data_IF_222755111187
#
_entry.id   IF_222755111187
#
_cell.length_a   1.000
_cell.length_b   1.000
_cell.length_c   1.000
_cell.angle_alpha   90.00
_cell.angle_beta   90.00
_cell.angle_gamma   90.00
#
_symmetry.space_group_name_H-M   'P 1'
#
loop_
_entity.id
_entity.type
_entity.pdbx_description
1 polymer ?
#
# COMPACT_ATOMS: atom_id res chain seq x y z
N UNK A 1 -30.97 -39.89 16.26
CA UNK A 1 -30.33 -38.17 17.35
C UNK A 1 -31.47 -37.24 16.97
N UNK A 2 -31.99 -36.66 18.00
CA UNK A 2 -32.87 -35.41 17.98
C UNK A 2 -32.69 -34.43 17.09
N UNK A 3 -33.40 -33.83 16.11
CA UNK A 3 -33.33 -32.48 15.39
C UNK A 3 -32.49 -31.30 16.58
N UNK A 4 -32.77 -31.62 17.93
CA UNK A 4 -32.37 -31.00 18.76
C UNK A 4 -30.55 -30.59 18.89
N UNK A 5 -29.78 -31.57 18.65
CA UNK A 5 -28.84 -32.27 18.13
C UNK A 5 -28.31 -30.98 17.04
N UNK A 6 -28.53 -31.50 15.83
CA UNK A 6 -27.97 -30.70 14.82
C UNK A 6 -28.64 -29.17 14.53
N UNK A 7 -29.44 -28.71 15.73
CA UNK A 7 -29.63 -27.10 16.22
C UNK A 7 -28.50 -26.47 16.48
N UNK A 8 -27.73 -28.02 17.75
CA UNK A 8 -27.01 -26.98 18.04
C UNK A 8 -25.46 -27.21 17.77
N UNK A 9 -25.28 -28.33 16.78
CA UNK A 9 -24.22 -28.50 16.19
C UNK A 9 -24.03 -27.48 14.64
N UNK A 10 -25.46 -26.65 14.39
CA UNK A 10 -25.30 -26.09 13.59
C UNK A 10 -25.05 -24.22 14.31
N UNK A 11 -25.79 -24.17 15.75
CA UNK A 11 -25.29 -23.36 15.97
C UNK A 11 -23.47 -22.98 16.59
N UNK A 12 -23.29 -24.12 16.96
CA UNK A 12 -21.94 -24.17 17.31
C UNK A 12 -20.97 -23.82 16.27
N UNK A 13 -20.94 -24.53 14.82
CA UNK A 13 -20.38 -24.24 13.26
C UNK A 13 -20.43 -22.79 13.26
N UNK A 14 -21.81 -22.17 13.66
CA UNK A 14 -22.16 -20.62 13.25
C UNK A 14 -21.31 -19.86 14.25
N UNK A 15 -21.48 -20.39 15.36
CA UNK A 15 -20.39 -19.74 16.79
C UNK A 15 -19.33 -19.77 16.93
N UNK A 16 -18.68 -20.72 16.19
CA UNK A 16 -17.27 -21.09 15.78
C UNK A 16 -16.85 -20.05 14.69
N UNK A 17 -17.63 -20.37 13.71
CA UNK A 17 -17.41 -19.48 12.26
C UNK A 17 -16.87 -17.69 12.62
N UNK A 18 -18.23 -17.42 13.93
CA UNK A 18 -18.40 -16.06 14.26
C UNK A 18 -17.11 -15.76 15.07
N UNK A 19 -16.80 -16.89 15.72
CA UNK A 19 -15.16 -16.57 16.56
C UNK A 19 -14.19 -16.72 15.37
N UNK A 20 -13.84 -17.70 14.44
CA UNK A 20 -12.96 -17.41 13.51
C UNK A 20 -13.19 -16.26 12.57
N UNK A 21 -14.18 -15.94 12.57
CA UNK A 21 -14.06 -14.27 12.05
C UNK A 21 -13.58 -13.22 12.64
N UNK A 22 -13.82 -13.04 14.18
CA UNK A 22 -13.33 -12.73 14.95
C UNK A 22 -12.10 -12.28 15.44
N UNK A 23 -11.85 -13.84 15.55
CA UNK A 23 -10.26 -14.11 15.68
C UNK A 23 -9.32 -14.03 14.35
N UNK A 24 -10.32 -14.12 13.28
CA UNK A 24 -9.10 -13.90 11.88
C UNK A 24 -9.48 -12.28 11.81
N UNK A 25 -10.20 -11.45 12.14
CA UNK A 25 -10.23 -10.04 12.53
C UNK A 25 -9.56 -9.50 13.60
N UNK A 26 -9.06 -10.07 14.39
CA UNK A 26 -8.59 -9.78 15.76
C UNK A 26 -7.05 -10.24 15.92
N UNK A 27 -6.55 -11.22 15.29
CA UNK A 27 -5.49 -12.26 15.19
C UNK A 27 -5.06 -12.01 14.03
N UNK A 28 -5.67 -11.59 12.73
CA UNK A 28 -5.12 -11.56 10.98
C UNK A 28 -3.35 -11.29 11.37
N UNK A 29 -3.34 -10.06 12.34
CA UNK A 29 -1.56 -9.64 12.50
C UNK A 29 -1.01 -10.68 13.18
N UNK A 30 -1.32 -11.16 14.21
CA UNK A 30 -0.41 -12.31 15.06
C UNK A 30 -0.51 -13.55 14.35
N UNK A 31 -1.73 -14.18 13.97
CA UNK A 31 -1.81 -15.48 12.67
C UNK A 31 -1.12 -15.24 11.37
N UNK A 32 -1.18 -14.39 10.88
CA UNK A 32 0.09 -13.96 9.62
C UNK A 32 1.32 -14.01 10.09
N UNK A 33 1.63 -13.49 11.20
CA UNK A 33 2.86 -13.52 12.05
C UNK A 33 3.21 -15.38 11.81
N UNK A 34 2.48 -15.67 13.06
CA UNK A 34 2.40 -17.44 12.79
C UNK A 34 2.54 -18.18 12.01
N UNK A 35 1.51 -17.87 11.21
CA UNK A 35 1.55 -18.37 9.90
C UNK A 35 3.25 -18.50 8.82
N UNK A 36 3.71 -17.00 8.80
CA UNK A 36 4.45 -16.59 8.03
C UNK A 36 6.14 -17.27 9.25
N UNK A 37 6.17 -17.45 10.30
CA UNK A 37 7.18 -18.34 10.69
C UNK A 37 6.90 -19.80 10.50
N UNK A 38 5.46 -20.36 10.74
CA UNK A 38 5.16 -21.98 10.33
C UNK A 38 5.65 -22.42 9.02
N UNK A 39 5.49 -21.12 8.08
CA UNK A 39 5.86 -21.31 6.69
C UNK A 39 7.50 -20.77 6.52
N UNK A 40 7.88 -20.23 7.31
CA UNK A 40 9.54 -20.21 7.25
C UNK A 40 10.18 -21.75 7.80
N UNK A 41 9.41 -22.70 8.33
CA UNK A 41 10.13 -23.80 9.25
C UNK A 41 10.51 -24.87 8.37
N UNK A 42 9.53 -25.19 7.21
CA UNK A 42 10.21 -26.31 6.10
C UNK A 42 11.90 -25.95 6.04
N UNK A 43 11.59 -24.48 4.96
CA UNK A 43 13.02 -23.72 4.84
C UNK A 43 13.94 -23.93 5.57
N UNK A 44 13.84 -23.58 6.98
CA UNK A 44 14.69 -23.46 7.60
C UNK A 44 15.44 -25.42 8.16
N UNK A 45 14.62 -26.07 8.24
CA UNK A 45 14.72 -27.47 8.34
C UNK A 45 15.18 -28.00 6.97
N UNK A 46 15.31 -27.32 6.12
CA UNK A 46 16.33 -27.81 4.84
C UNK A 46 17.49 -27.07 4.72
N UNK A 47 17.35 -25.92 5.13
CA UNK A 47 18.73 -25.24 5.23
C UNK A 47 19.96 -25.86 6.23
N UNK A 48 18.78 -26.19 7.66
CA UNK A 48 19.91 -27.45 8.80
C UNK A 48 20.26 -28.41 7.85
N UNK A 49 19.18 -29.33 7.41
CA UNK A 49 19.58 -30.74 6.84
C UNK A 49 20.56 -30.47 5.44
N UNK A 50 20.53 -29.78 4.73
CA UNK A 50 21.71 -29.11 4.05
C UNK A 50 22.93 -28.91 3.80
N UNK A 51 22.71 -28.73 5.50
CA UNK A 51 24.40 -29.17 5.72
C UNK A 51 25.71 -27.23 6.12
N UNK A 52 25.06 -26.47 5.70
CA UNK A 52 25.41 -24.73 5.28
C UNK A 52 25.83 -23.88 6.64
N UNK A 53 25.48 -24.75 7.60
CA UNK A 53 25.47 -23.94 9.23
C UNK A 53 27.03 -24.80 9.55
N UNK A 54 28.51 -24.22 9.03
CA UNK A 54 29.48 -23.84 9.95
C UNK A 54 30.46 -22.93 9.01
N UNK A 55 30.34 -22.02 8.54
CA UNK A 55 31.73 -20.88 9.02
C UNK A 55 31.74 -19.19 8.19
N UNK A 56 30.25 -19.15 7.52
CA UNK A 56 29.79 -17.29 7.27
C UNK A 56 28.71 -17.53 6.96
N UNK A 57 27.82 -16.61 7.55
CA UNK A 57 26.90 -15.52 7.26
C UNK A 57 25.69 -16.10 8.78
N UNK A 58 25.97 -16.54 9.69
CA UNK A 58 25.22 -16.27 11.10
C UNK A 58 23.69 -14.65 11.39
N UNK A 59 24.02 -14.00 10.25
CA UNK A 59 23.71 -12.65 10.22
C UNK A 59 22.56 -12.85 9.03
N UNK A 60 22.62 -12.44 7.76
CA UNK A 60 21.70 -12.19 7.06
C UNK A 60 20.94 -12.86 6.68
N UNK A 61 20.92 -14.15 6.32
CA UNK A 61 19.73 -15.23 6.59
C UNK A 61 18.35 -14.88 7.19
N UNK A 62 18.97 -15.39 8.27
CA UNK A 62 17.68 -15.16 9.37
C UNK A 62 17.06 -13.74 9.60
N UNK A 63 17.49 -12.36 9.49
CA UNK A 63 17.64 -11.29 9.68
C UNK A 63 16.95 -10.91 8.85
N UNK A 64 17.07 -11.25 7.36
CA UNK A 64 16.01 -10.52 6.49
C UNK A 64 14.49 -11.40 6.01
N UNK A 65 14.32 -12.62 6.61
CA UNK A 65 12.82 -12.89 6.55
C UNK A 65 12.51 -12.26 8.11
N UNK A 66 13.21 -12.44 9.63
CA UNK A 66 12.62 -11.63 10.37
C UNK A 66 12.42 -9.99 10.19
N UNK A 67 13.47 -9.73 9.11
CA UNK A 67 12.67 -8.38 8.67
C UNK A 67 11.44 -8.05 7.75
N UNK A 68 11.25 -8.92 6.77
CA UNK A 68 9.73 -8.98 6.24
C UNK A 68 8.93 -9.58 6.86
N UNK A 69 8.89 -10.23 8.06
CA UNK A 69 7.92 -10.80 9.32
C UNK A 69 7.95 -9.71 9.70
N UNK A 70 8.63 -9.02 10.47
CA UNK A 70 8.73 -7.73 11.72
C UNK A 70 8.25 -6.35 11.10
N UNK A 71 8.52 -6.29 9.55
CA UNK A 71 7.82 -5.31 8.85
C UNK A 71 6.57 -5.63 8.55
N UNK A 72 5.46 -6.37 8.39
CA UNK A 72 4.53 -6.99 8.26
C UNK A 72 3.48 -7.24 9.33
N UNK A 73 4.73 -7.79 10.57
CA UNK A 73 3.58 -8.09 11.87
C UNK A 73 3.56 -6.76 13.23
N UNK A 74 4.98 -6.14 12.86
CA UNK A 74 4.98 -5.12 14.18
C UNK A 74 4.15 -4.11 14.38
N UNK A 75 2.81 -4.30 15.19
CA UNK A 75 2.36 -2.84 15.89
C UNK A 75 3.00 -1.53 16.60
N UNK A 76 4.24 -1.98 15.51
CA UNK A 76 5.71 -0.93 16.36
C UNK A 76 5.25 0.35 14.90
N UNK A 77 5.60 1.47 15.50
CA UNK A 77 5.61 2.32 14.03
C UNK A 77 6.86 1.96 12.99
N UNK A 78 6.59 2.08 12.35
CA UNK A 78 7.66 2.13 10.83
C UNK A 78 8.66 3.23 11.46
N UNK A 79 9.78 3.18 10.49
CA UNK A 79 10.75 4.06 10.81
C UNK A 79 10.36 5.41 10.03
N UNK A 80 9.88 5.29 9.54
CA UNK A 80 8.93 6.16 8.56
C UNK A 80 8.04 7.36 9.54
N UNK A 81 7.05 6.47 10.13
CA UNK A 81 6.17 7.18 11.03
C UNK A 81 6.83 7.74 12.17
N UNK A 82 8.21 7.32 13.03
CA UNK A 82 8.56 7.55 13.95
C UNK A 82 9.69 8.71 13.83
N UNK A 83 10.28 8.88 12.10
CA UNK A 83 10.97 9.85 11.92
C UNK A 83 9.62 11.47 11.32
N UNK A 84 8.34 10.93 11.17
CA UNK A 84 7.34 11.68 11.10
C UNK A 84 6.95 13.00 12.46
N UNK A 85 6.96 11.82 13.44
CA UNK A 85 6.34 12.08 14.50
C UNK A 85 4.82 12.02 14.34
N UNK A 86 4.23 12.82 15.60
CA UNK A 86 2.43 13.09 15.82
C UNK A 86 1.75 13.91 15.71
N UNK A 87 2.85 14.97 15.67
CA UNK A 87 2.37 16.48 15.65
C UNK A 87 1.38 16.40 14.18
N UNK A 88 -0.07 16.23 14.41
CA UNK A 88 -0.67 16.20 12.74
C UNK A 88 -2.23 16.63 13.02
N UNK A 89 -2.35 17.06 14.39
CA UNK A 89 -4.10 17.20 14.47
C UNK A 89 -4.47 18.21 13.47
N UNK A 90 -3.67 19.18 12.87
CA UNK A 90 -4.34 19.90 11.79
C UNK A 90 -4.12 19.28 10.78
N UNK A 91 -3.06 18.52 10.01
CA UNK A 91 -3.18 17.98 9.07
C UNK A 91 -4.79 16.67 8.65
N UNK A 92 -4.95 16.23 10.13
CA UNK A 92 -5.72 14.84 10.65
C UNK A 92 -7.21 15.64 10.40
N UNK A 93 -7.48 17.16 10.30
CA UNK A 93 -8.71 18.28 10.52
C UNK A 93 -9.14 17.76 9.13
N UNK A 94 -8.40 18.06 8.36
CA UNK A 94 -8.79 18.08 6.21
C UNK A 94 -8.59 16.77 6.03
N UNK A 95 -8.31 15.87 6.85
CA UNK A 95 -8.33 14.59 6.20
C UNK A 95 -9.52 13.94 6.56
N UNK A 96 -10.47 13.37 5.49
CA UNK A 96 -11.71 12.53 5.86
C UNK A 96 -11.48 11.28 5.48
N UNK A 97 -11.45 10.48 6.25
CA UNK A 97 -12.10 8.38 5.88
C UNK A 97 -13.31 8.62 5.56
N UNK A 98 -14.03 8.44 4.28
CA UNK A 98 -15.08 8.08 4.05
C UNK A 98 -15.60 6.88 3.53
N UNK A 99 -16.87 6.32 3.79
CA UNK A 99 -17.13 4.88 3.28
C UNK A 99 -17.29 3.78 4.45
N UNK A 100 -17.97 3.04 4.05
CA UNK A 100 -18.62 1.94 5.12
C UNK A 100 -17.67 0.90 5.42
N UNK A 101 -17.65 0.22 4.06
CA UNK A 101 -17.05 -1.30 4.09
C UNK A 101 -15.45 -0.93 3.55
N UNK A 102 -15.20 -0.22 2.36
CA UNK A 102 -13.88 0.08 2.12
C UNK A 102 -13.82 1.85 2.69
N UNK A 103 -12.74 2.34 2.98
CA UNK A 103 -12.77 3.65 2.80
C UNK A 103 -12.01 4.38 2.34
N UNK A 104 -12.07 5.97 1.49
CA UNK A 104 -11.36 6.36 0.84
C UNK A 104 -10.96 7.58 1.14
N UNK A 105 -9.66 8.34 0.88
CA UNK A 105 -8.95 9.35 1.56
C UNK A 105 -9.82 10.60 1.07
N UNK A 106 -10.59 11.77 1.62
CA UNK A 106 -10.82 12.78 1.04
C UNK A 106 -10.05 14.02 1.72
N UNK A 107 -9.31 15.02 0.68
CA UNK A 107 -8.51 15.50 1.29
C UNK A 107 -9.38 16.89 1.22
N UNK A 108 -9.56 17.66 2.16
CA UNK A 108 -9.86 19.26 1.89
C UNK A 108 -9.27 20.17 1.69
N UNK A 109 -10.13 21.30 1.40
CA UNK A 109 -8.87 22.76 1.24
C UNK A 109 -8.61 22.89 2.55
N UNK A 110 -7.05 23.51 1.97
CA UNK A 110 -6.35 24.00 3.07
C UNK A 110 -5.75 23.30 4.17
N UNK A 111 -5.33 22.34 3.35
CA UNK A 111 -4.50 20.94 3.78
C UNK A 111 -2.81 21.42 3.73
N UNK A 112 -2.57 22.35 2.78
CA UNK A 112 -1.63 22.70 2.03
C UNK A 112 -0.94 23.89 3.08
N UNK A 113 -0.03 23.93 3.85
CA UNK A 113 0.59 24.70 4.46
C UNK A 113 1.47 25.98 3.41
N UNK A 114 1.86 25.37 2.54
CA UNK A 114 3.09 26.22 1.59
C UNK A 114 2.11 27.78 1.58
N UNK A 115 3.27 28.72 1.79
CA UNK A 115 2.91 29.99 1.20
C UNK A 115 2.44 30.01 -0.29
N UNK A 116 1.81 31.20 -0.33
CA UNK A 116 1.52 31.21 -1.88
C UNK A 116 2.63 31.97 -2.80
N UNK A 117 3.28 32.95 -2.40
CA UNK A 117 4.38 33.50 -2.91
C UNK A 117 5.50 33.43 -2.06
N UNK A 118 6.77 33.64 -2.79
CA UNK A 118 8.02 33.33 -2.46
C UNK A 118 8.49 34.88 -2.15
N UNK A 119 8.17 35.03 -1.18
CA UNK A 119 9.08 36.19 0.01
C UNK A 119 10.51 36.08 0.16
N UNK A 120 10.81 37.50 0.40
CA UNK A 120 12.69 37.32 0.53
C UNK A 120 12.64 36.72 2.12
N UNK A 121 11.70 36.66 3.13
CA UNK A 121 11.90 36.12 3.90
C UNK A 121 12.05 34.82 3.74
N UNK A 122 11.04 34.27 3.29
CA UNK A 122 10.98 32.56 2.95
C UNK A 122 11.97 32.16 1.74
N UNK A 123 12.49 32.99 1.11
CA UNK A 123 13.57 32.86 0.02
C UNK A 123 15.09 32.59 1.65
N UNK A 124 15.23 32.90 2.42
CA UNK A 124 16.29 32.81 3.13
C UNK A 124 15.95 31.54 4.29
N UNK A 125 14.64 31.72 4.50
CA UNK A 125 14.25 30.26 5.35
C UNK A 125 14.58 29.14 4.03
N UNK A 126 14.02 29.41 3.01
CA UNK A 126 14.55 27.64 1.91
C UNK A 126 16.01 27.81 2.06
N UNK A 127 17.31 29.00 1.88
CA UNK A 127 18.65 28.88 1.81
C UNK A 127 19.12 28.22 2.91
N UNK A 128 18.48 28.44 4.64
CA UNK A 128 18.60 27.90 5.41
C UNK A 128 18.36 26.01 5.28
N UNK A 129 17.40 25.75 4.98
CA UNK A 129 17.00 24.63 4.81
C UNK A 129 18.22 24.13 3.94
N UNK A 130 18.17 24.48 2.55
CA UNK A 130 19.30 23.80 1.72
C UNK A 130 20.13 23.89 1.95
N UNK A 131 20.69 25.06 2.98
CA UNK A 131 22.31 24.24 3.65
C UNK A 131 22.40 23.68 4.44
N UNK A 132 21.37 23.31 5.12
CA UNK A 132 21.18 22.17 6.52
C UNK A 132 20.97 20.56 5.47
N UNK A 133 20.64 20.98 4.83
CA UNK A 133 20.47 19.38 3.63
C UNK A 133 21.17 19.38 2.94
N UNK A 134 22.06 20.23 2.26
CA UNK A 134 23.43 19.80 1.33
C UNK A 134 25.00 20.08 2.50
N UNK A 135 24.50 20.48 3.29
CA UNK A 135 25.79 20.28 4.11
C UNK A 135 25.50 19.02 5.26
N UNK A 136 24.39 18.51 5.64
CA UNK A 136 23.91 17.67 6.29
C UNK A 136 24.60 16.32 6.25
N UNK A 137 24.95 16.08 7.25
CA UNK A 137 25.23 13.87 7.07
C UNK A 137 24.13 13.07 6.42
N UNK A 138 24.41 12.32 6.22
CA UNK A 138 22.97 11.66 5.83
C UNK A 138 23.28 10.40 6.31
N UNK A 139 22.16 9.65 6.71
CA UNK A 139 22.28 8.77 8.06
C UNK A 139 22.26 7.46 7.03
N UNK A 140 23.39 6.76 6.83
CA UNK A 140 23.76 5.08 6.20
C UNK A 140 23.40 4.13 7.70
N UNK A 141 23.32 4.86 8.35
CA UNK A 141 22.32 3.27 9.51
C UNK A 141 21.25 3.04 8.95
N UNK A 142 21.23 1.74 9.14
CA UNK A 142 19.77 0.88 8.79
C UNK A 142 19.62 -0.14 9.69
N UNK A 143 18.31 0.16 10.11
CA UNK A 143 17.69 -1.16 10.93
C UNK A 143 17.46 -2.59 10.01
N UNK A 144 18.17 -3.34 9.81
CA UNK A 144 18.17 -5.00 9.31
C UNK A 144 17.01 -5.45 9.43
N UNK A 145 15.98 -4.99 10.31
CA UNK A 145 14.69 -5.38 10.62
C UNK A 145 13.48 -4.68 9.76
N UNK A 146 13.79 -3.24 9.34
CA UNK A 146 13.30 -2.97 8.43
C UNK A 146 13.61 -2.98 6.84
N UNK A 147 12.13 -2.76 6.57
CA UNK A 147 12.47 -3.03 5.05
C UNK A 147 12.85 -1.89 4.45
N UNK A 148 13.66 -1.97 3.10
CA UNK A 148 14.47 -0.93 2.19
C UNK A 148 13.64 0.39 2.25
N UNK A 149 12.38 0.02 1.62
CA UNK A 149 11.40 1.41 1.31
C UNK A 149 10.92 1.96 2.56
N UNK A 150 11.33 1.51 3.68
CA UNK A 150 10.87 2.23 5.37
C UNK A 150 11.71 2.91 5.54
N UNK A 151 12.82 2.16 5.32
CA UNK A 151 14.05 3.17 5.79
C UNK A 151 14.15 4.29 4.39
N UNK A 152 14.29 3.94 3.31
CA UNK A 152 14.10 5.37 2.47
C UNK A 152 13.33 6.34 2.61
N UNK A 153 11.59 5.72 3.19
CA UNK A 153 11.15 6.57 3.38
C UNK A 153 11.61 7.23 4.40
N UNK A 154 12.09 6.90 5.35
CA UNK A 154 12.40 7.53 7.28
C UNK A 154 13.69 8.23 6.44
N UNK A 155 14.28 8.54 5.70
CA UNK A 155 15.74 9.10 5.81
C UNK A 155 14.77 10.38 4.98
N UNK A 156 14.40 10.01 3.88
CA UNK A 156 13.34 11.79 2.92
C UNK A 156 12.48 12.43 4.26
N UNK A 157 11.91 11.52 4.95
CA UNK A 157 10.86 12.27 6.22
C UNK A 157 11.14 13.32 7.00
N UNK A 158 13.06 12.56 7.23
CA UNK A 158 13.93 13.34 8.72
C UNK A 158 14.56 14.95 7.86
N UNK A 159 15.09 14.81 5.97
CA UNK A 159 15.49 15.40 5.99
C UNK A 159 14.89 16.69 5.18
N UNK A 160 13.23 16.14 4.99
CA UNK A 160 12.20 17.11 5.13
C UNK A 160 11.45 17.42 6.07
N UNK A 161 11.69 17.38 7.10
CA UNK A 161 10.77 17.29 8.20
C UNK A 161 10.12 18.59 8.82
N UNK A 162 10.80 19.94 8.90
CA UNK A 162 10.55 21.62 9.01
C UNK A 162 10.22 21.75 7.49
N UNK A 163 9.86 20.98 5.84
CA UNK A 163 9.45 21.52 4.93
C UNK A 163 8.34 20.98 4.74
N UNK A 164 8.12 19.70 4.41
CA UNK A 164 7.45 18.91 3.49
C UNK A 164 6.57 18.00 4.40
N UNK A 165 6.67 17.68 5.97
CA UNK A 165 6.28 16.71 6.67
C UNK A 165 4.46 16.43 6.10
N UNK A 166 3.86 17.29 6.64
CA UNK A 166 2.66 17.56 6.16
C UNK A 166 2.23 16.60 4.63
N UNK A 167 3.26 16.98 3.70
CA UNK A 167 3.08 16.45 2.39
C UNK A 167 2.99 14.75 2.37
N UNK A 168 4.36 14.34 2.95
CA UNK A 168 4.78 13.02 3.16
C UNK A 168 3.79 12.48 4.36
N UNK A 169 3.23 13.14 5.21
CA UNK A 169 2.02 12.75 6.27
C UNK A 169 0.99 11.83 5.39
N UNK A 170 0.49 13.30 3.98
CA UNK A 170 -0.71 12.44 3.42
C UNK A 170 0.08 11.06 2.32
N UNK A 171 0.95 11.51 1.97
CA UNK A 171 0.85 10.05 0.87
C UNK A 171 0.83 8.94 1.76
N UNK A 172 1.53 9.21 3.10
CA UNK A 172 2.17 7.96 4.12
C UNK A 172 0.27 7.56 4.10
N UNK A 173 -0.37 8.60 4.77
CA UNK A 173 -2.05 8.29 5.26
C UNK A 173 -2.72 7.80 3.53
N UNK A 174 -2.45 7.76 2.57
CA UNK A 174 -2.56 7.39 1.36
C UNK A 174 -2.45 6.19 1.28
N UNK A 175 -1.17 5.60 1.53
CA UNK A 175 -0.44 4.29 1.34
C UNK A 175 -1.14 3.40 2.56
N UNK A 176 -1.58 4.03 3.66
CA UNK A 176 -1.83 2.88 4.53
C UNK A 176 -3.05 2.67 4.50
N UNK A 177 -3.63 3.53 3.94
CA UNK A 177 -5.50 3.14 3.76
C UNK A 177 -5.92 2.08 2.81
N UNK A 178 -5.08 2.89 1.61
CA UNK A 178 -4.98 1.88 0.15
C UNK A 178 -4.24 0.10 0.63
N UNK A 179 -3.43 0.29 1.30
CA UNK A 179 -3.45 -1.23 1.69
C UNK A 179 -3.98 -1.89 2.89
N UNK A 180 -4.90 -0.74 3.55
CA UNK A 180 -5.82 -2.00 4.49
C UNK A 180 -6.87 -1.95 3.59
N UNK A 181 -7.41 -1.71 2.43
CA UNK A 181 -8.69 -1.68 1.90
C UNK A 181 -8.01 -3.01 0.67
N UNK A 182 -7.06 -3.35 0.21
CA UNK A 182 -6.66 -4.07 -0.03
C UNK A 182 -6.37 -5.85 0.77
N UNK A 183 -6.53 -5.71 2.01
CA UNK A 183 -6.14 -6.47 2.99
C UNK A 183 -7.64 -6.87 3.47
N UNK A 184 -8.55 -6.31 3.36
CA UNK A 184 -9.57 -6.61 3.50
C UNK A 184 -10.33 -6.90 2.57
N UNK A 185 -10.23 -6.66 1.28
CA UNK A 185 -10.64 -7.32 -0.31
C UNK A 185 -10.32 -8.61 -0.01
N UNK A 186 -9.15 -8.88 0.22
CA UNK A 186 -8.77 -10.20 -0.01
C UNK A 186 -9.12 -11.08 1.23
N UNK A 187 -9.63 -10.29 2.66
CA UNK A 187 -10.18 -11.20 3.80
C UNK A 187 -11.83 -11.45 3.39
N UNK A 188 -12.17 -10.67 2.67
CA UNK A 188 -13.87 -10.74 2.56
C UNK A 188 -13.80 -11.51 1.74
N UNK A 189 -13.05 -11.67 0.24
CA UNK A 189 -13.26 -12.81 -0.61
C UNK A 189 -12.60 -13.99 -0.37
N UNK A 190 -12.08 -14.55 0.65
CA UNK A 190 -11.51 -15.51 1.44
C UNK A 190 -12.24 -16.35 2.26
N UNK A 191 -12.80 -14.94 2.52
CA UNK A 191 -14.21 -15.49 3.92
C UNK A 191 -15.71 -16.43 2.90
N UNK A 192 -16.08 -15.35 2.04
CA UNK A 192 -16.83 -16.15 0.89
C UNK A 192 -16.21 -16.85 0.20
N UNK A 193 -15.15 -17.46 0.17
CA UNK A 193 -14.89 -18.68 -0.74
C UNK A 193 -15.12 -19.91 0.04
N UNK A 194 -14.18 -19.40 1.18
CA UNK A 194 -14.77 -20.57 2.58
C UNK A 194 -15.84 -20.49 3.23
N UNK A 195 -16.54 -19.76 3.00
CA UNK A 195 -17.96 -19.97 3.31
C UNK A 195 -19.42 -20.76 2.72
N UNK A 196 -18.62 -20.75 1.18
CA UNK A 196 -19.36 -21.56 0.01
C UNK A 196 -18.83 -22.95 0.14
N UNK A 197 -17.60 -23.20 0.78
CA UNK A 197 -16.94 -24.46 0.55
C UNK A 197 -17.90 -25.44 1.68
N UNK A 198 -17.32 -24.38 3.15
CA UNK A 198 -18.39 -25.04 4.13
C UNK A 198 -19.46 -25.48 4.30
N UNK A 199 -20.24 -24.48 3.63
CA UNK A 199 -21.61 -24.81 3.67
C UNK A 199 -22.04 -25.79 2.88
N UNK A 200 -21.42 -25.80 1.65
CA UNK A 200 -21.71 -26.75 0.65
C UNK A 200 -21.38 -28.58 1.31
N UNK A 201 -20.38 -28.36 1.46
CA UNK A 201 -19.60 -29.77 3.28
C UNK A 201 -20.74 -29.70 3.71
N UNK A 202 -21.19 -28.84 4.84
CA UNK A 202 -22.24 -28.98 6.20
C UNK A 202 -23.86 -29.72 5.50
N UNK A 203 -23.73 -28.78 4.38
CA UNK A 203 -25.74 -29.15 3.90
C UNK A 203 -25.45 -30.50 3.17
N UNK A 204 -24.44 -30.61 2.27
CA UNK A 204 -24.29 -32.18 1.63
C UNK A 204 -24.57 -33.05 2.63
N UNK A 205 -23.26 -32.84 3.41
CA UNK A 205 -23.59 -34.60 4.51
C UNK A 205 -24.48 -34.63 5.86
N UNK A 206 -25.29 -33.32 5.86
CA UNK A 206 -26.47 -33.40 7.01
C UNK A 206 -27.83 -33.96 6.24
N UNK A 207 -27.51 -34.01 4.97
CA UNK A 207 -28.85 -34.36 4.10
C UNK A 207 -29.83 -33.46 3.72
N UNK A 208 -29.58 -32.26 4.24
CA UNK A 208 -30.75 -31.18 4.05
C UNK A 208 -30.87 -30.39 2.64
N UNK A 209 -29.97 -30.83 1.89
CA UNK A 209 -30.18 -30.37 0.20
C UNK A 209 -31.08 -30.98 -0.27
N UNK A 210 -31.16 -32.52 0.09
CA UNK A 210 -31.97 -33.74 -0.04
C UNK A 210 -33.00 -33.14 0.40
N UNK A 211 -33.41 -32.98 1.53
CA UNK A 211 -34.75 -32.55 2.46
C UNK A 211 -35.31 -31.30 1.69
N UNK A 212 -34.32 -30.33 1.18
CA UNK A 212 -35.03 -29.24 0.73
C UNK A 212 -35.42 -29.03 -0.72
N UNK A 213 -35.60 -29.98 -1.38
CA UNK A 213 -35.23 -30.54 -2.59
C UNK A 213 -36.64 -30.59 -3.49
N UNK A 214 -37.48 -29.45 -3.66
CA UNK A 214 -38.60 -29.72 -4.50
C UNK A 214 -38.47 -30.54 -5.90
N UNK A 215 -37.33 -31.26 -6.25
CA UNK A 215 -37.45 -32.60 -7.06
C UNK A 215 -37.20 -33.74 -6.64
N UNK A 216 -38.39 -34.63 -7.03
CA UNK A 216 -38.74 -35.60 -6.22
C UNK A 216 -37.53 -36.92 -6.42
N UNK A 217 -37.43 -37.88 -5.68
CA UNK A 217 -36.29 -38.72 -6.12
C UNK A 217 -36.95 -39.98 -6.81
N UNK A 218 -37.71 -39.50 -7.58
CA UNK A 218 -38.47 -40.36 -9.08
C UNK A 218 -37.51 -40.53 -10.15
N UNK A 219 -36.82 -41.33 -9.83
CA UNK A 219 -35.13 -41.25 -10.87
C UNK A 219 -35.72 -41.30 -12.79
N UNK A 220 -36.23 -40.35 -13.43
CA UNK A 220 -36.08 -40.10 -14.76
C UNK A 220 -34.52 -39.79 -15.33
N UNK A 221 -33.42 -40.50 -15.03
CA UNK A 221 -32.26 -40.65 -15.75
C UNK A 221 -30.60 -41.09 -14.81
N UNK A 222 -29.88 -41.05 -15.63
CA UNK A 222 -28.41 -41.67 -14.56
C UNK A 222 -28.19 -40.38 -13.52
N UNK A 223 -29.01 -39.72 -13.40
CA UNK A 223 -28.65 -39.01 -12.35
C UNK A 223 -29.78 -39.13 -11.02
N UNK A 224 -29.67 -39.20 -9.82
CA UNK A 224 -30.39 -39.12 -8.39
C UNK A 224 -30.90 -38.13 -8.33
N UNK A 225 -32.19 -37.68 -7.93
CA UNK A 225 -32.67 -36.47 -7.32
C UNK A 225 -31.37 -35.44 -6.62
N UNK A 226 -31.71 -36.55 -5.46
CA UNK A 226 -30.43 -36.13 -4.41
C UNK A 226 -29.36 -35.48 -4.95
N UNK A 227 -28.42 -36.15 -6.15
CA UNK A 227 -27.30 -35.89 -6.92
C UNK A 227 -27.71 -34.65 -7.46
N UNK A 228 -29.10 -34.12 -7.95
CA UNK A 228 -29.07 -33.03 -9.09
C UNK A 228 -29.74 -31.71 -8.11
N UNK A 229 -29.90 -32.26 -6.90
CA UNK A 229 -30.14 -31.22 -5.96
C UNK A 229 -28.86 -30.70 -5.41
N UNK A 230 -28.48 -31.43 -4.79
CA UNK A 230 -26.92 -31.15 -4.43
C UNK A 230 -26.19 -29.92 -5.52
N UNK A 231 -26.37 -30.83 -6.60
CA UNK A 231 -25.53 -30.09 -7.58
C UNK A 231 -26.01 -28.51 -8.16
N UNK A 232 -27.20 -28.27 -8.03
CA UNK A 232 -27.85 -26.75 -7.74
C UNK A 232 -27.74 -26.09 -6.88
N UNK A 233 -27.88 -26.59 -5.38
CA UNK A 233 -27.37 -26.10 -4.63
C UNK A 233 -25.48 -25.54 -4.67
N UNK A 234 -24.63 -26.47 -5.04
CA UNK A 234 -23.32 -26.43 -5.31
C UNK A 234 -23.53 -25.39 -6.09
N UNK A 235 -23.79 -25.26 -7.35
CA UNK A 235 -23.33 -23.97 -8.62
C UNK A 235 -24.38 -22.88 -7.83
N UNK A 236 -25.50 -23.04 -7.07
CA UNK A 236 -26.26 -21.40 -6.90
C UNK A 236 -25.40 -21.02 -5.62
N UNK A 237 -24.63 -21.41 -5.12
CA UNK A 237 -23.95 -20.77 -3.64
C UNK A 237 -22.73 -20.07 -4.57
N UNK A 238 -21.94 -20.90 -5.36
CA UNK A 238 -21.13 -20.64 -6.35
C UNK A 238 -21.29 -19.43 -7.03
N UNK A 239 -22.23 -19.02 -8.03
CA UNK A 239 -23.29 -18.64 -8.37
C UNK A 239 -23.31 -16.57 -7.57
N UNK A 240 -23.67 -17.40 -6.53
CA UNK A 240 -24.07 -16.36 -5.52
C UNK A 240 -22.47 -15.18 -5.04
N UNK A 241 -21.94 -16.18 -4.75
CA UNK A 241 -20.57 -16.18 -4.70
C UNK A 241 -19.82 -14.80 -5.46
N UNK A 242 -19.72 -15.56 -6.71
CA UNK A 242 -19.31 -14.81 -7.35
C UNK A 242 -19.65 -13.78 -8.06
N UNK A 243 -21.24 -13.65 -7.61
CA UNK A 243 -21.77 -12.08 -7.88
C UNK A 243 -21.72 -11.12 -6.57
N UNK A 244 -21.44 -11.83 -4.87
CA UNK A 244 -21.30 -10.75 -4.12
C UNK A 244 -19.99 -10.31 -4.44
N UNK A 245 -18.89 -11.21 -4.82
CA UNK A 245 -17.30 -10.56 -5.16
C UNK A 245 -17.41 -9.38 -6.35
N UNK A 246 -18.47 -9.56 -7.02
CA UNK A 246 -18.20 -8.69 -8.27
C UNK A 246 -18.89 -7.64 -7.59
N UNK A 247 -20.08 -7.62 -6.94
CA UNK A 247 -20.51 -6.17 -6.78
C UNK A 247 -19.73 -6.15 -5.25
N UNK A 248 -19.02 -6.18 -4.54
CA UNK A 248 -17.88 -6.10 -3.88
C UNK A 248 -16.80 -5.47 -4.39
N UNK A 249 -16.41 -5.83 -5.02
CA UNK A 249 -15.11 -5.48 -6.20
C UNK A 249 -15.60 -3.78 -6.92
N UNK A 250 -16.62 -3.87 -7.57
CA UNK A 250 -17.07 -2.90 -8.59
C UNK A 250 -17.81 -1.86 -8.44
N UNK A 251 -18.60 -2.62 -7.03
CA UNK A 251 -19.85 -1.13 -6.09
C UNK A 251 -19.16 -0.57 -5.05
N UNK A 252 -17.99 -0.96 -4.73
CA UNK A 252 -17.22 -0.69 -3.23
C UNK A 252 -15.73 -0.64 -3.03
N UNK A 253 -15.07 -1.81 -3.65
CA UNK A 253 -13.58 -1.37 -3.82
C UNK A 253 -13.11 -0.64 -4.65
N UNK A 254 -13.34 -0.89 -6.35
CA UNK A 254 -12.75 -0.41 -7.58
C UNK A 254 -13.05 1.20 -7.10
N UNK A 255 -14.05 1.63 -6.90
CA UNK A 255 -14.51 3.11 -7.03
C UNK A 255 -13.71 3.88 -5.79
N UNK A 256 -13.85 3.54 -4.63
CA UNK A 256 -12.66 4.13 -3.48
C UNK A 256 -11.58 4.14 -3.95
N UNK A 257 -11.13 3.52 -4.20
CA UNK A 257 -9.56 3.34 -4.62
C UNK A 257 -8.81 4.04 -5.63
N UNK A 258 -9.33 4.32 -6.43
CA UNK A 258 -9.70 5.49 -7.72
C UNK A 258 -10.03 6.74 -7.50
N UNK A 259 -10.92 6.68 -6.25
CA UNK A 259 -11.06 8.32 -5.40
C UNK A 259 -9.18 8.17 -4.77
N UNK A 260 -9.36 7.77 -3.69
CA UNK A 260 -7.97 7.90 -3.35
C UNK A 260 -6.75 8.27 -4.23
N UNK A 261 -6.99 7.36 -4.65
CA UNK A 261 -5.80 8.05 -5.81
C UNK A 261 -5.58 8.76 -6.70
N UNK A 262 -7.21 9.22 -6.90
CA UNK A 262 -7.25 10.77 -7.41
C UNK A 262 -6.83 11.88 -6.51
N UNK A 263 -7.57 12.02 -5.12
CA UNK A 263 -7.20 12.83 -4.17
C UNK A 263 -5.73 12.80 -4.39
N UNK A 264 -5.14 11.94 -3.92
CA UNK A 264 -3.48 11.74 -4.06
C UNK A 264 -2.74 12.35 -5.30
N UNK A 265 -3.32 12.32 -6.07
CA UNK A 265 -3.14 12.94 -7.64
C UNK A 265 -3.19 14.89 -7.72
N UNK A 266 -4.08 14.51 -7.17
CA UNK A 266 -4.80 16.43 -6.98
C UNK A 266 -4.16 16.86 -6.04
N UNK A 267 -3.79 16.30 -5.15
CA UNK A 267 -2.95 16.78 -4.21
C UNK A 267 -1.48 17.07 -4.78
N UNK A 268 -0.68 15.89 -4.98
CA UNK A 268 0.36 16.53 -5.84
C UNK A 268 0.70 17.38 -6.69
N UNK A 269 -0.42 17.27 -7.49
CA UNK A 269 -0.41 18.26 -8.93
C UNK A 269 -0.61 19.82 -7.96
N UNK A 270 -1.12 20.24 -7.48
CA UNK A 270 -1.26 21.33 -6.45
C UNK A 270 -0.23 21.49 -6.06
N UNK A 271 0.42 20.88 -5.13
CA UNK A 271 1.08 20.29 -4.08
C UNK A 271 2.72 21.28 -5.14
N UNK A 272 2.80 20.42 -6.15
CA UNK A 272 4.56 20.35 -6.84
C UNK A 272 4.19 21.95 -8.45
N UNK A 273 2.99 22.08 -8.61
CA UNK A 273 2.76 23.44 -9.01
C UNK A 273 3.25 24.71 -8.42
N UNK A 274 2.86 24.43 -7.04
CA UNK A 274 3.09 25.63 -6.20
C UNK A 274 5.01 25.53 -5.90
N UNK A 275 5.65 24.69 -5.63
CA UNK A 275 6.68 24.29 -5.66
C UNK A 275 7.52 25.06 -6.81
N UNK A 276 7.00 24.74 -7.95
CA UNK A 276 7.46 24.96 -9.04
C UNK A 276 7.88 26.64 -9.30
N UNK A 277 6.48 27.12 -8.81
CA UNK A 277 5.94 28.56 -9.44
C UNK A 277 7.45 29.26 -8.07
N UNK A 278 7.63 28.78 -6.95
CA UNK A 278 8.79 29.06 -6.40
C UNK A 278 9.81 28.89 -6.83
N UNK A 279 10.16 27.79 -8.05
CA UNK A 279 11.21 27.48 -8.65
C UNK A 279 11.34 28.93 -9.67
N UNK A 280 10.15 28.81 -10.11
CA UNK A 280 10.39 29.96 -11.49
C UNK A 280 10.95 31.59 -10.94
N UNK A 281 10.52 31.96 -9.82
CA UNK A 281 10.59 32.63 -9.33
C UNK A 281 11.93 33.03 -8.27
N UNK A 282 12.52 31.75 -7.67
CA UNK A 282 14.08 32.06 -7.55
C UNK A 282 14.99 31.93 -8.98
N UNK A 283 14.53 31.33 -10.12
CA UNK A 283 15.15 31.78 -11.20
C UNK A 283 15.36 33.24 -11.90
N UNK A 284 13.83 34.09 -12.01
CA UNK A 284 13.87 35.13 -11.95
C UNK A 284 14.80 36.27 -11.08
N UNK A 285 14.87 35.81 -10.00
CA UNK A 285 15.44 36.63 -8.95
C UNK A 285 17.24 36.20 -9.08
N UNK A 286 17.86 34.95 -9.55
CA UNK A 286 18.72 34.57 -9.29
C UNK A 286 19.55 35.22 -10.57
N UNK A 287 18.73 35.60 -11.78
CA UNK A 287 19.31 36.30 -13.07
C UNK A 287 18.90 37.69 -12.82
N UNK A 288 18.65 38.27 -12.03
CA UNK A 288 18.18 39.59 -11.80
C UNK A 288 19.44 40.27 -10.60
N UNK A 289 19.79 39.34 -10.44
CA UNK A 289 21.05 39.93 -8.73
C UNK A 289 22.25 40.81 -9.42
N UNK A 290 22.27 40.78 -10.92
CA UNK A 290 23.78 41.58 -11.61
C UNK A 290 23.11 42.71 -12.32
N UNK A 291 21.68 42.96 -12.33
CA UNK A 291 21.28 43.99 -13.07
C UNK A 291 20.94 45.17 -11.95
N UNK A 292 21.00 45.37 -10.90
CA UNK A 292 20.78 46.08 -10.01
C UNK A 292 22.06 47.62 -9.91
N UNK A 293 21.62 48.09 -9.38
CA UNK A 293 22.31 49.40 -8.79
C UNK A 293 23.35 49.29 -8.12
N UNK A 294 23.65 47.78 -7.36
CA UNK A 294 24.39 47.46 -6.45
C UNK A 294 25.76 47.15 -6.91
N UNK A 295 26.81 47.42 -6.01
CA UNK A 295 28.25 47.19 -6.52
C UNK A 295 28.82 46.80 -5.32
N UNK A 296 28.44 46.41 -4.72
CA UNK A 296 29.47 45.60 -3.90
C UNK A 296 29.66 44.19 -4.32
N UNK A 297 30.77 43.98 -4.51
CA UNK A 297 30.63 42.47 -4.71
C UNK A 297 30.59 41.21 -3.85
N UNK A 298 30.31 41.76 -2.51
CA UNK A 298 30.18 40.66 -1.30
C UNK A 298 28.60 41.17 -1.42
N UNK A 299 27.66 41.75 -1.43
CA UNK A 299 26.13 41.97 -1.39
C UNK A 299 26.06 40.81 -2.72
N UNK A 300 26.37 41.16 -3.95
CA UNK A 300 26.04 40.20 -5.19
C UNK A 300 26.68 39.22 -5.14
N UNK A 301 27.41 38.76 -4.28
CA UNK A 301 27.54 37.40 -4.21
C UNK A 301 26.88 36.59 -2.85
N UNK A 302 27.05 36.85 -2.00
CA UNK A 302 25.95 36.64 -0.99
C UNK A 302 23.99 36.28 -1.46
N UNK A 303 23.89 37.35 -2.20
CA UNK A 303 22.22 37.12 -2.82
C UNK A 303 22.61 35.99 -4.17
N UNK A 304 23.60 36.25 -4.96
CA UNK A 304 23.57 35.13 -5.71
C UNK A 304 23.60 33.75 -5.05
N UNK A 305 24.24 33.52 -4.20
CA UNK A 305 24.70 32.49 -3.20
C UNK A 305 23.06 32.27 -2.96
N UNK A 306 22.51 32.97 -2.08
CA UNK A 306 21.31 32.72 -1.67
C UNK A 306 20.13 32.12 -2.61
N UNK A 307 20.32 32.75 -3.46
CA UNK A 307 19.24 32.02 -4.87
C UNK A 307 19.35 31.03 -5.72
N UNK A 308 21.05 30.87 -5.84
CA UNK A 308 21.50 29.76 -6.14
C UNK A 308 21.12 28.05 -5.15
N UNK A 309 21.47 28.52 -3.94
CA UNK A 309 20.61 27.56 -3.27
C UNK A 309 19.01 27.23 -2.77
N UNK A 310 18.15 28.14 -3.12
CA UNK A 310 16.61 28.25 -3.15
C UNK A 310 16.30 27.41 -4.51
N UNK A 311 16.90 27.63 -5.72
CA UNK A 311 17.15 26.88 -7.03
C UNK A 311 17.39 25.66 -6.99
N UNK A 312 18.57 25.24 -6.37
CA UNK A 312 19.24 23.56 -6.18
C UNK A 312 17.89 23.10 -4.97
N UNK A 313 17.55 23.89 -4.00
CA UNK A 313 16.37 23.76 -2.97
C UNK A 313 15.07 22.95 -3.48
N UNK A 314 14.65 23.59 -4.36
CA UNK A 314 12.90 23.64 -4.56
C UNK A 314 13.17 22.45 -5.75
N UNK A 315 14.20 22.13 -6.22
CA UNK A 315 14.41 21.26 -7.51
C UNK A 315 14.85 20.01 -6.75
N UNK A 316 15.80 20.19 -5.77
CA UNK A 316 15.68 18.67 -4.76
C UNK A 316 14.31 18.21 -4.32
N UNK A 317 13.81 19.26 -3.78
CA UNK A 317 12.08 18.72 -2.99
C UNK A 317 11.24 18.06 -4.18
N UNK A 318 11.74 18.78 -5.61
CA UNK A 318 10.72 17.76 -6.10
C UNK A 318 11.14 16.55 -6.70
N UNK A 319 12.70 16.18 -7.03
CA UNK A 319 13.01 14.83 -6.91
C UNK A 319 12.81 13.85 -5.60
N UNK A 320 12.65 14.40 -4.54
CA UNK A 320 12.53 13.48 -3.14
C UNK A 320 10.65 13.41 -3.03
N UNK A 321 10.43 14.09 -3.34
CA UNK A 321 8.77 14.08 -3.32
C UNK A 321 8.39 13.16 -4.32
N UNK A 322 8.79 13.40 -5.54
CA UNK A 322 8.71 11.93 -6.74
C UNK A 322 9.12 10.63 -6.67
N UNK A 323 10.23 10.79 -5.67
CA UNK A 323 10.86 9.29 -5.41
C UNK A 323 9.80 9.05 -3.91
N UNK A 324 9.62 9.41 -3.19
CA UNK A 324 8.92 9.14 -1.89
C UNK A 324 7.11 8.40 -2.34
N UNK A 325 7.16 8.95 -3.84
CA UNK A 325 5.43 8.50 -3.91
C UNK A 325 5.73 7.20 -5.15
N UNK A 326 6.78 7.53 -5.54
CA UNK A 326 7.90 5.74 -6.48
C UNK A 326 7.55 4.75 -5.34
N UNK A 327 8.27 5.11 -4.05
CA UNK A 327 8.42 4.58 -3.00
C UNK A 327 7.22 3.46 -2.26
N UNK A 328 6.57 4.59 -2.38
CA UNK A 328 4.97 4.41 -1.44
C UNK A 328 3.87 3.62 -2.84
N UNK A 329 4.06 3.78 -3.70
CA UNK A 329 3.73 2.79 -4.70
C UNK A 329 4.38 1.80 -5.05
N UNK A 330 5.65 1.08 -4.50
CA UNK A 330 6.38 0.10 -4.58
C UNK A 330 5.93 -0.73 -3.43
N UNK A 331 5.68 0.15 -1.68
CA UNK A 331 4.99 -0.50 -0.81
C UNK A 331 3.49 -1.10 -1.25
N UNK A 332 2.96 -0.49 -1.96
CA UNK A 332 1.26 -0.83 -2.26
C UNK A 332 1.43 -1.66 -2.99
N UNK A 333 2.12 -2.15 -3.74
CA UNK A 333 2.29 -3.32 -4.82
C UNK A 333 2.42 -4.20 -4.35
N UNK A 334 3.77 -4.28 -3.61
CA UNK A 334 4.57 -5.33 -3.29
C UNK A 334 3.35 -5.99 -1.85
N UNK A 335 3.09 -5.29 -1.17
CA UNK A 335 2.16 -5.47 0.41
C UNK A 335 0.37 -6.43 -0.40
N UNK A 336 0.33 -5.73 -1.85
CA UNK A 336 -0.80 -6.64 -2.06
C UNK A 336 -0.57 -7.77 -2.68
N UNK A 337 0.38 -8.06 -2.85
CA UNK A 337 0.75 -9.22 -3.65
C UNK A 337 1.50 -10.29 -2.30
N UNK A 338 1.71 -9.75 -1.57
CA UNK A 338 2.03 -10.36 -0.12
C UNK A 338 0.37 -11.15 0.61
N UNK A 339 -0.76 -9.50 0.20
CA UNK A 339 -2.32 -9.92 0.82
C UNK A 339 -2.65 -11.45 -0.29
N UNK A 340 -2.52 -11.28 -1.55
CA UNK A 340 -2.69 -11.93 -2.37
C UNK A 340 -2.10 -13.68 -2.27
N UNK A 341 -1.40 -13.61 -1.33
CA UNK A 341 -0.85 -15.40 -1.18
C UNK A 341 -1.18 -15.49 0.20
N UNK A 342 -0.45 -14.74 1.31
CA UNK A 342 -1.02 -15.01 2.55
C UNK A 342 -2.13 -14.83 2.81
N UNK A 343 -3.24 -14.50 2.83
CA UNK A 343 -4.52 -14.32 3.13
C UNK A 343 -4.93 -15.28 2.39
N UNK A 344 -4.98 -15.69 1.67
CA UNK A 344 -5.61 -17.35 1.04
C UNK A 344 -4.88 -18.05 1.99
N UNK A 345 -3.48 -18.14 1.65
CA UNK A 345 -2.76 -18.88 2.61
C UNK A 345 -3.30 -19.60 3.92
N UNK A 346 -3.12 -17.96 4.81
CA UNK A 346 -3.86 -18.36 6.50
C UNK A 346 -5.46 -18.95 6.64
N UNK A 347 -6.40 -18.70 5.48
CA UNK A 347 -7.46 -18.91 5.38
C UNK A 347 -7.72 -20.34 5.00
N UNK A 348 -7.01 -20.92 3.84
CA UNK A 348 -7.02 -22.11 3.80
C UNK A 348 -6.56 -23.04 4.96
N UNK A 349 -5.24 -22.73 5.39
CA UNK A 349 -4.97 -23.38 6.76
C UNK A 349 -5.74 -23.56 8.01
N UNK A 350 -6.76 -21.80 8.02
CA UNK A 350 -7.68 -22.23 9.04
C UNK A 350 -8.74 -23.35 8.74
N UNK A 351 -9.45 -23.08 7.52
CA UNK A 351 -10.54 -23.99 6.90
C UNK A 351 -10.06 -25.47 7.13
N UNK A 352 -8.87 -25.89 6.72
CA UNK A 352 -8.74 -27.46 6.56
C UNK A 352 -8.49 -27.80 8.57
N UNK A 353 -7.71 -26.99 9.36
CA UNK A 353 -7.92 -27.01 10.99
C UNK A 353 -9.67 -26.81 11.35
N UNK A 354 -10.52 -26.20 11.00
CA UNK A 354 -11.89 -26.45 11.41
C UNK A 354 -12.38 -27.70 10.75
N UNK A 355 -12.30 -28.21 9.63
CA UNK A 355 -12.59 -29.51 8.76
C UNK A 355 -12.37 -30.15 9.41
N UNK A 356 -10.71 -30.80 10.03
CA UNK A 356 -10.38 -31.76 10.95
C UNK A 356 -11.06 -32.05 11.83
N UNK A 357 -11.25 -30.33 12.61
CA UNK A 357 -11.85 -30.33 13.96
C UNK A 357 -12.80 -31.00 14.08
N UNK A 358 -13.85 -30.61 12.67
CA UNK A 358 -15.47 -31.14 12.69
C UNK A 358 -15.68 -32.41 12.59
N UNK A 359 -14.79 -33.21 11.68
CA UNK A 359 -14.58 -34.36 11.40
C UNK A 359 -14.18 -35.20 12.52
N UNK A 360 -13.37 -34.97 13.21
CA UNK A 360 -13.33 -35.57 14.94
C UNK A 360 -14.41 -35.75 15.49
N UNK A 361 -15.43 -34.73 15.46
CA UNK A 361 -16.59 -35.16 16.40
C UNK A 361 -17.81 -35.32 15.59
N UNK A 362 -18.12 -35.10 14.19
CA UNK A 362 -18.83 -35.89 14.03
C UNK A 362 -19.31 -36.85 13.12
N UNK A 363 -17.46 -37.38 13.15
CA UNK A 363 -17.61 -38.08 11.59
C UNK A 363 -17.90 -38.00 10.57
N UNK A 364 -17.65 -36.78 10.14
CA UNK A 364 -18.26 -36.27 8.65
C UNK A 364 -16.78 -36.47 8.20
N UNK A 365 -16.64 -37.09 6.46
CA UNK A 365 -15.68 -37.38 5.97
C UNK A 365 -14.87 -36.25 4.96
N UNK A 366 -14.57 -34.97 5.20
CA UNK A 366 -15.29 -33.85 4.44
C UNK A 366 -14.62 -34.16 2.80
N UNK A 367 -13.37 -35.17 2.96
CA UNK A 367 -13.01 -35.08 0.97
C UNK A 367 -13.49 -36.28 0.31
N UNK A 368 -14.97 -37.25 1.10
CA UNK A 368 -15.58 -38.04 0.12
C UNK A 368 -16.65 -36.89 0.51
N UNK A 369 -17.22 -36.16 1.13
CA UNK A 369 -18.25 -34.61 0.89
C UNK A 369 -18.10 -34.03 -0.17
N UNK A 370 -16.89 -33.48 -0.68
CA UNK A 370 -16.20 -32.74 -1.16
C UNK A 370 -16.50 -33.58 -2.74
N UNK A 371 -16.24 -34.94 -2.44
CA UNK A 371 -16.07 -35.90 -4.06
C UNK A 371 -17.95 -35.49 -4.08
N UNK A 372 -18.18 -36.08 -3.42
CA UNK A 372 -19.88 -36.53 -3.15
C UNK A 372 -20.47 -35.02 -4.27
N UNK A 373 -20.21 -33.62 -3.83
CA UNK A 373 -20.88 -32.59 -4.42
C UNK A 373 -20.34 -32.99 -6.07
N UNK A 374 -19.63 -33.28 -6.56
CA UNK A 374 -19.48 -33.61 -8.02
C UNK A 374 -18.77 -32.90 -8.89
N UNK A 375 -18.03 -33.12 -9.86
CA UNK A 375 -17.48 -32.28 -10.62
C UNK A 375 -17.75 -30.64 -11.16
N UNK A 376 -18.98 -30.81 -11.36
CA UNK A 376 -19.73 -29.69 -11.84
C UNK A 376 -19.03 -27.95 -10.54
N UNK A 377 -19.11 -28.86 -9.30
CA UNK A 377 -19.41 -27.75 -7.98
C UNK A 377 -17.45 -27.80 -8.06
N UNK A 378 -16.82 -28.65 -8.36
CA UNK A 378 -15.76 -28.80 -8.49
C UNK A 378 -14.84 -27.17 -9.36
N UNK A 379 -15.84 -27.57 -10.85
CA UNK A 379 -15.17 -26.32 -12.00
C UNK A 379 -15.83 -24.88 -11.54
N UNK A 380 -16.90 -25.01 -10.70
CA UNK A 380 -17.56 -23.95 -10.56
C UNK A 380 -16.50 -22.92 -9.26
N UNK A 381 -16.39 -23.94 -8.54
CA UNK A 381 -15.18 -23.22 -7.46
C UNK A 381 -13.95 -22.82 -7.51
N UNK A 382 -13.70 -23.88 -8.72
CA UNK A 382 -12.31 -23.23 -9.21
C UNK A 382 -12.47 -21.88 -10.05
N UNK A 383 -13.26 -21.64 -11.10
CA UNK A 383 -13.84 -20.39 -11.41
C UNK A 383 -13.78 -19.59 -10.68
N UNK A 384 -14.56 -19.54 -8.98
CA UNK A 384 -15.15 -18.41 -8.52
C UNK A 384 -13.00 -18.03 -7.57
N UNK A 385 -12.52 -19.28 -7.52
CA UNK A 385 -11.02 -18.80 -6.77
C UNK A 385 -10.38 -18.37 -7.92
N UNK A 386 -10.68 -18.39 -9.71
CA UNK A 386 -9.58 -18.05 -10.47
C UNK A 386 -10.55 -16.55 -10.61
N UNK A 387 -12.11 -15.94 -10.43
CA UNK A 387 -11.98 -14.76 -10.13
C UNK A 387 -11.82 -13.86 -9.04
N UNK A 388 -11.54 -14.40 -7.77
CA UNK A 388 -10.53 -14.19 -7.03
C UNK A 388 -9.55 -14.16 -7.28
N UNK A 389 -8.40 -14.90 -7.67
CA UNK A 389 -7.23 -13.84 -8.53
C UNK A 389 -7.13 -13.16 -9.57
N UNK A 390 -7.92 -12.71 -10.24
CA UNK A 390 -8.40 -12.31 -11.15
C UNK A 390 -8.78 -10.66 -10.56
N UNK A 391 -9.41 -10.71 -10.31
CA UNK A 391 -9.98 -9.26 -9.05
C UNK A 391 -8.48 -8.96 -8.60
N UNK A 392 -7.72 -9.68 -7.26
CA UNK A 392 -6.86 -9.28 -6.68
C UNK A 392 -5.69 -8.72 -7.74
N UNK A 393 -5.61 -9.60 -8.39
CA UNK A 393 -4.78 -8.62 -9.43
C UNK A 393 -4.80 -7.44 -10.28
N UNK A 394 -6.00 -7.39 -10.62
CA UNK A 394 -6.74 -6.23 -10.67
C UNK A 394 -6.68 -5.05 -10.04
N UNK A 395 -6.48 -5.24 -8.57
CA UNK A 395 -7.21 -4.35 -7.53
C UNK A 395 -6.17 -3.20 -7.10
N UNK A 396 -5.03 -3.28 -7.81
CA UNK A 396 -4.10 -2.34 -8.13
C UNK A 396 -3.94 -1.57 -9.62
N UNK A 397 -4.43 -1.54 -10.27
CA UNK A 397 -4.29 -0.93 -11.48
C UNK A 397 -5.36 0.80 -11.56
N UNK A 398 -5.73 0.17 -9.81
CA UNK A 398 -6.39 2.26 -9.64
C UNK A 398 -4.88 3.26 -9.26
N UNK A 399 -3.64 2.77 -8.87
CA UNK A 399 -2.48 3.36 -8.75
C UNK A 399 -2.12 3.94 -10.31
N UNK A 400 -2.11 3.07 -11.07
CA UNK A 400 -2.70 3.99 -12.46
C UNK A 400 -2.64 5.15 -12.58
N UNK A 401 -3.84 5.40 -12.26
CA UNK A 401 -4.57 6.96 -12.22
C UNK A 401 -3.58 8.12 -11.09
N UNK A 402 -2.77 7.41 -10.11
CA UNK A 402 -1.26 8.66 -9.53
C UNK A 402 -0.99 9.03 -10.58
N UNK A 403 -0.11 8.15 -12.05
CA UNK A 403 0.89 8.30 -12.82
C UNK A 403 0.47 8.95 -13.87
N UNK A 404 -0.57 9.10 -13.81
CA UNK A 404 -1.56 9.74 -15.52
C UNK A 404 -0.50 11.34 -16.03
N UNK A 405 0.43 11.38 -15.79
CA UNK A 405 1.40 12.41 -16.37
C UNK A 405 1.58 13.85 -16.13
N UNK A 406 0.56 14.54 -15.28
CA UNK A 406 -0.13 15.71 -15.10
C UNK A 406 0.70 16.97 -13.98
N UNK A 407 1.45 15.77 -12.96
CA UNK A 407 2.35 16.70 -12.48
C UNK A 407 3.48 16.84 -12.74
N UNK A 408 4.42 17.96 -12.06
CA UNK A 408 5.51 18.45 -12.82
C UNK A 408 6.37 17.87 -12.50
N UNK A 409 7.56 17.09 -12.92
CA UNK A 409 8.32 16.02 -12.30
C UNK A 409 9.66 16.52 -12.35
N UNK A 410 10.42 16.52 -11.86
CA UNK A 410 12.29 16.81 -11.88
C UNK A 410 12.66 17.08 -13.11
N UNK A 411 12.08 16.10 -14.30
CA UNK A 411 12.81 16.19 -15.28
C UNK A 411 12.76 17.47 -15.93
N UNK A 412 11.81 17.88 -16.10
CA UNK A 412 10.72 19.18 -16.62
C UNK A 412 11.14 20.49 -16.21
N UNK A 413 11.91 20.40 -14.80
CA UNK A 413 12.39 21.16 -14.49
C UNK A 413 13.89 22.16 -14.78
N UNK A 414 14.90 20.86 -15.61
CA UNK A 414 15.86 21.04 -16.48
C UNK A 414 16.97 21.80 -15.60
N UNK A 415 16.56 21.35 -14.37
CA UNK A 415 18.06 22.57 -13.61
C UNK A 415 19.43 22.29 -14.00
N UNK A 416 20.33 21.60 -14.45
CA UNK A 416 20.86 21.40 -15.76
C UNK A 416 21.24 22.67 -16.44
N UNK A 417 20.32 23.00 -16.84
CA UNK A 417 20.16 24.19 -18.16
C UNK A 417 19.77 25.51 -17.66
N UNK A 418 19.03 24.93 -16.33
CA UNK A 418 18.67 26.51 -15.96
C UNK A 418 20.24 27.21 -15.20
N UNK A 419 20.18 26.41 -14.47
CA UNK A 419 22.03 26.82 -13.71
C UNK A 419 23.06 26.96 -14.60
N UNK A 420 22.99 26.30 -15.77
CA UNK A 420 24.19 27.00 -16.64
C UNK A 420 23.54 28.42 -17.08
N UNK A 421 22.36 28.29 -17.22
CA UNK A 421 22.19 29.91 -18.16
C UNK A 421 21.85 31.46 -16.82
N UNK A 422 22.47 30.63 -15.68
CA UNK A 422 22.21 31.45 -14.66
C UNK A 422 23.82 31.53 -14.69
N UNK A 423 24.51 30.99 -14.72
CA UNK A 423 25.95 31.02 -14.66
C UNK A 423 26.42 31.76 -15.62
N UNK A 424 26.24 31.15 -16.41
CA UNK A 424 26.05 31.97 -18.12
C UNK A 424 26.21 33.25 -18.13
N UNK A 425 25.20 34.23 -17.16
CA UNK A 425 24.66 35.45 -17.26
C UNK A 425 25.88 36.16 -16.45
N UNK A 426 25.79 35.43 -15.17
CA UNK A 426 27.03 36.08 -14.31
C UNK A 426 28.34 35.86 -14.51
N UNK A 427 28.65 35.32 -15.82
CA UNK A 427 30.06 34.92 -16.54
C UNK A 427 29.82 36.07 -17.31
N UNK A 428 28.93 36.45 -18.20
CA UNK A 428 28.75 37.61 -19.48
C UNK A 428 28.98 38.96 -18.58
N UNK A 429 28.25 39.53 -17.54
CA UNK A 429 28.19 40.24 -16.46
C UNK A 429 29.46 40.79 -16.21
N UNK A 430 30.21 39.79 -15.10
CA UNK A 430 31.78 40.15 -15.08
C UNK A 430 32.96 39.79 -15.96
N UNK A 431 32.49 39.32 -17.18
CA UNK A 431 33.34 39.52 -18.49
C UNK A 431 32.80 41.44 -19.08
N UNK A 432 31.66 41.32 -18.75
CA UNK A 432 31.75 42.68 -19.33
C UNK A 432 32.10 43.58 -18.71
N UNK A 433 32.18 43.95 -17.37
CA UNK A 433 32.77 44.89 -16.45
C UNK A 433 34.31 44.76 -16.79
N UNK A 434 35.03 43.24 -16.76
CA UNK A 434 36.36 43.34 -16.65
C UNK A 434 37.17 43.91 -17.58
N UNK A 435 36.02 43.86 -19.02
CA UNK A 435 37.16 44.34 -20.90
C UNK A 435 36.81 45.63 -19.83
N UNK A 436 35.26 46.25 -19.89
CA UNK A 436 35.23 47.57 -20.10
C UNK A 436 36.57 48.67 -18.72
N UNK A 437 36.85 47.92 -17.93
CA UNK A 437 37.55 48.28 -16.46
C UNK A 437 39.27 48.31 -16.72
N UNK A 438 39.69 46.56 -17.31
CA UNK A 438 40.36 46.50 -17.70
C UNK A 438 40.90 46.73 -19.07
N UNK A 439 40.70 47.38 -20.36
CA UNK A 439 40.61 48.03 -21.49
C UNK A 439 41.04 49.16 -21.46
N UNK A 440 41.55 49.68 -20.04
CA UNK A 440 41.31 51.34 -20.45
C UNK A 440 42.82 51.33 -18.93
N UNK A 441 43.99 50.19 -19.36
CA UNK A 441 45.33 50.47 -18.71
C UNK A 441 45.70 50.23 -20.15
#
# INVERSE_FOLDING_TARGET
>A
MSNLAWLAAGLAAGLILALIIYIVRASARPLVSGLLRAATFPYRFVLRLLGSGRRAAAGAGDEAVEAAAAAAVSGRRTLTEAALGDDFAHEDSFLQRQGVFFKWLSVRVGYMRMPEELTDALAKDYARLANGFLGGKVPIESDARALFEDVEGAVIAHQFHESDRGAIYLLNESRKLMNANVLKLASWFSLILGAVLLINIVLNDTGMIAALSPIADEAAGPITGAQLSSLIAGAGSCLLAALVMWALYYAEYSPYQRNTARETANFLTRYLARVNDHYRTAIGKAKSVTVGQERDSKHLAEEAQLWALNINWLALRVFFIETYVRNIQFQIRRNSIYYLIFVPAAFLGALIGVLTILASFTGLSPFETIAALGWVFLILFVLVAALYAFFLSSSMKSLDEIDQGEWISFHTLRLNAVLGEVVGKYAEDVGYWKNRVGGGL
#
